data_IF_783776267229
#
_entry.id   IF_783776267229
#
_cell.length_a   1.000
_cell.length_b   1.000
_cell.length_c   1.000
_cell.angle_alpha   90.00
_cell.angle_beta   90.00
_cell.angle_gamma   90.00
#
_symmetry.space_group_name_H-M   'P 1'
#
loop_
_entity.id
_entity.type
_entity.pdbx_description
1 polymer ?
#
# COMPACT_ATOMS: atom_id res chain seq x y z
N UNK A 1 15.36 -2.70 32.17
CA UNK A 1 14.56 -1.64 32.03
C UNK A 1 15.00 -0.79 31.09
N UNK A 2 15.86 0.13 30.87
CA UNK A 2 16.59 0.82 30.02
C UNK A 2 16.51 0.54 28.42
N UNK A 3 17.25 -0.80 28.29
CA UNK A 3 17.30 -1.29 27.38
C UNK A 3 15.84 -1.82 26.11
N UNK A 4 14.98 -2.21 27.38
CA UNK A 4 13.78 -2.46 26.89
C UNK A 4 12.86 -1.79 26.20
N UNK A 5 12.99 -0.51 26.77
CA UNK A 5 12.35 0.91 26.30
C UNK A 5 12.91 1.25 25.22
N UNK A 6 14.13 1.33 24.89
CA UNK A 6 14.92 1.57 23.97
C UNK A 6 14.93 0.55 22.69
N UNK A 7 14.21 -0.58 22.37
CA UNK A 7 13.41 -1.56 21.77
C UNK A 7 12.47 -0.95 21.32
N UNK A 8 11.27 -0.84 22.13
CA UNK A 8 10.18 -0.05 21.76
C UNK A 8 10.24 1.04 21.35
N UNK A 9 10.91 1.76 21.87
CA UNK A 9 10.85 3.40 20.91
C UNK A 9 11.41 2.91 19.49
N UNK A 10 12.22 1.97 19.29
CA UNK A 10 13.28 2.01 17.82
C UNK A 10 11.59 1.33 17.23
N UNK A 11 11.12 0.19 17.58
CA UNK A 11 10.05 -0.14 16.70
C UNK A 11 9.22 0.37 16.80
N UNK A 12 8.42 1.59 17.11
CA UNK A 12 7.51 2.43 17.37
C UNK A 12 7.82 3.11 16.44
N UNK A 13 9.39 4.14 15.90
CA UNK A 13 10.07 4.55 15.27
C UNK A 13 9.27 4.15 13.91
N UNK A 14 10.71 2.55 13.75
CA UNK A 14 10.54 2.19 12.58
C UNK A 14 9.21 1.50 11.78
N UNK A 15 8.61 1.20 12.71
CA UNK A 15 7.11 -0.15 12.48
C UNK A 15 6.67 1.00 10.84
N UNK A 16 6.18 2.76 11.13
CA UNK A 16 5.27 3.06 10.22
C UNK A 16 6.37 3.25 8.75
N UNK A 17 8.07 2.82 8.64
CA UNK A 17 8.24 3.00 7.61
C UNK A 17 8.00 1.47 7.20
N UNK A 18 8.32 0.32 7.52
CA UNK A 18 7.91 -0.82 7.63
C UNK A 18 6.76 -1.25 7.06
N UNK A 19 5.67 -0.56 7.37
CA UNK A 19 4.97 -0.41 6.87
C UNK A 19 4.40 -0.09 5.63
N UNK A 20 5.25 1.37 5.34
CA UNK A 20 5.06 2.31 4.13
C UNK A 20 6.30 1.20 2.96
N UNK A 21 6.93 0.77 3.13
CA UNK A 21 7.73 -0.54 2.40
C UNK A 21 6.57 -1.33 1.89
N UNK A 22 6.11 -1.98 2.83
CA UNK A 22 5.21 -3.32 2.51
C UNK A 22 3.60 -2.56 1.59
N UNK A 23 3.15 -2.03 2.29
CA UNK A 23 2.25 -1.03 1.35
C UNK A 23 2.58 -1.00 -0.12
N UNK A 24 3.62 -0.33 -0.38
CA UNK A 24 4.23 -0.09 -1.73
C UNK A 24 4.65 -1.20 -2.80
N UNK A 25 4.39 -2.40 -2.10
CA UNK A 25 4.74 -3.59 -3.13
C UNK A 25 3.51 -4.24 -2.97
N UNK A 26 2.53 -4.08 -2.46
CA UNK A 26 1.34 -4.97 -2.02
C UNK A 26 -0.12 -4.22 -3.12
N UNK A 27 -0.92 -5.79 -3.57
CA UNK A 27 -1.74 -5.09 -4.28
C UNK A 27 -2.66 -4.74 -3.33
N UNK A 28 -3.61 -3.38 -4.11
CA UNK A 28 -4.46 -2.49 -3.38
C UNK A 28 -5.90 -3.61 -2.79
N UNK A 29 -5.95 -4.46 -3.54
CA UNK A 29 -7.16 -5.80 -3.28
C UNK A 29 -6.35 -5.73 -1.73
N UNK A 30 -5.35 -6.44 -1.69
CA UNK A 30 -4.65 -7.17 -0.34
C UNK A 30 -4.85 -6.30 1.16
N UNK A 31 -4.50 -5.18 0.79
CA UNK A 31 -4.42 -4.04 1.68
C UNK A 31 -6.12 -3.83 2.43
N UNK A 32 -7.03 -4.18 1.34
CA UNK A 32 -8.63 -3.76 1.59
C UNK A 32 -8.87 -5.08 2.46
N UNK A 33 -8.37 -6.36 2.55
CA UNK A 33 -8.77 -7.69 2.69
C UNK A 33 -8.99 -7.89 4.19
N UNK A 34 -10.13 -8.32 4.66
CA UNK A 34 -10.58 -8.91 5.91
C UNK A 34 -10.65 -10.82 6.07
N UNK A 35 -9.56 -10.93 6.59
CA UNK A 35 -8.33 -9.97 7.40
C UNK A 35 -7.00 -9.47 7.12
N UNK A 36 -6.85 -8.39 7.85
CA UNK A 36 -5.91 -7.75 7.15
C UNK A 36 -4.44 -8.31 7.18
N UNK A 37 -3.59 -8.57 6.06
CA UNK A 37 -2.42 -9.15 5.82
C UNK A 37 -1.57 -8.43 6.23
N UNK A 38 -0.65 -8.28 6.70
CA UNK A 38 0.69 -7.42 7.34
C UNK A 38 1.69 -8.07 6.15
N UNK A 39 1.55 -9.03 6.04
CA UNK A 39 2.37 -9.27 4.69
C UNK A 39 2.31 -9.73 3.37
N UNK A 40 2.01 -8.98 2.21
CA UNK A 40 1.13 -9.09 1.25
C UNK A 40 1.67 -10.87 0.63
N UNK A 41 0.31 -11.08 0.21
CA UNK A 41 0.61 -12.70 -0.15
C UNK A 41 1.15 -12.91 -1.12
N UNK A 42 1.14 -11.99 -2.34
CA UNK A 42 1.61 -11.38 -3.59
C UNK A 42 1.93 -9.97 -3.92
N UNK A 43 3.71 -9.92 -4.25
CA UNK A 43 4.19 -8.82 -4.19
C UNK A 43 4.07 -8.53 -5.87
N UNK A 44 4.17 -6.99 -5.92
CA UNK A 44 3.96 -6.62 -7.17
C UNK A 44 4.68 -5.57 -7.03
N UNK A 45 5.19 -4.42 -8.24
CA UNK A 45 6.03 -3.25 -8.64
C UNK A 45 5.22 -2.12 -9.31
N UNK A 46 4.03 -2.84 -9.28
CA UNK A 46 2.70 -2.51 -10.34
C UNK A 46 2.54 -0.50 -10.10
N UNK A 47 2.33 -0.56 -8.57
CA UNK A 47 2.40 1.10 -8.03
C UNK A 47 3.80 1.99 -8.51
N UNK A 48 5.10 1.55 -8.53
CA UNK A 48 6.03 1.97 -8.98
C UNK A 48 5.68 2.38 -10.44
N UNK A 49 6.06 1.38 -10.97
CA UNK A 49 5.33 1.75 -12.63
C UNK A 49 4.44 2.39 -13.07
N UNK A 50 3.32 2.96 -11.96
CA UNK A 50 2.28 4.11 -12.17
C UNK A 50 3.04 5.28 -11.66
N UNK A 51 3.53 5.37 -10.66
CA UNK A 51 4.61 6.86 -10.45
C UNK A 51 5.81 6.99 -11.72
N UNK A 52 6.18 6.05 -12.17
CA UNK A 52 7.05 5.77 -13.74
C UNK A 52 6.20 6.23 -14.73
N UNK A 53 4.72 6.47 -14.77
CA UNK A 53 3.76 6.36 -15.76
C UNK A 53 4.28 5.38 -16.98
N UNK A 54 4.85 3.70 -16.81
CA UNK A 54 4.58 2.60 -17.25
C UNK A 54 3.59 1.92 -17.39
N UNK A 55 2.96 2.37 -16.54
CA UNK A 55 1.25 1.80 -16.35
C UNK A 55 0.12 2.99 -15.79
N UNK A 56 -0.90 3.02 -16.68
CA UNK A 56 -2.12 4.07 -16.35
C UNK A 56 -2.28 3.93 -15.05
N UNK A 57 -2.84 5.23 -14.39
CA UNK A 57 -3.73 4.72 -13.16
C UNK A 57 -4.89 4.46 -13.28
N UNK A 58 -5.08 3.41 -12.21
CA UNK A 58 -7.06 2.62 -12.16
C UNK A 58 -7.74 3.95 -12.55
N UNK A 59 -7.39 4.89 -11.75
CA UNK A 59 -8.56 6.10 -11.38
C UNK A 59 -9.09 6.91 -12.69
N UNK A 60 -8.52 6.53 -13.86
CA UNK A 60 -8.83 7.41 -15.27
C UNK A 60 -9.75 6.43 -15.89
N UNK A 61 -9.74 5.12 -15.84
CA UNK A 61 -10.43 3.82 -16.74
C UNK A 61 -11.85 4.06 -15.48
N UNK A 62 -11.60 4.58 -14.25
CA UNK A 62 -12.92 4.37 -13.47
C UNK A 62 -14.09 5.89 -13.47
N UNK A 63 -13.59 6.33 -13.87
CA UNK A 63 -14.26 7.75 -14.34
C UNK A 63 -14.78 7.83 -15.96
N UNK A 64 -14.21 7.39 -16.28
CA UNK A 64 -14.50 6.94 -17.56
C UNK A 64 -16.02 6.28 -17.71
N UNK A 65 -15.95 5.10 -17.01
CA UNK A 65 -17.18 4.75 -16.80
C UNK A 65 -18.53 5.23 -15.67
N UNK A 66 -18.07 6.22 -14.95
CA UNK A 66 -19.51 7.03 -14.01
C UNK A 66 -19.53 7.93 -14.46
N UNK A 67 -18.54 8.84 -15.25
CA UNK A 67 -19.25 10.04 -16.56
C UNK A 67 -20.61 9.37 -16.85
N UNK A 68 -20.26 8.36 -18.04
CA UNK A 68 -21.83 8.10 -18.14
C UNK A 68 -22.87 7.97 -18.03
N UNK A 69 -22.99 7.44 -16.67
CA UNK A 69 -23.94 6.61 -16.03
C UNK A 69 -24.66 8.24 -15.22
N UNK A 70 -23.92 9.10 -15.00
CA UNK A 70 -24.47 10.20 -14.14
C UNK A 70 -25.15 11.31 -15.43
N UNK A 71 -25.42 11.04 -16.74
CA UNK A 71 -25.95 11.70 -17.33
C UNK A 71 -27.23 10.87 -17.84
#
# INVERSE_FOLDING_TARGET
MLYGLLVAVAIWLIGPFVWLFITSISYQRNLMARPLSFIPPEITLDNYKMIFGLVRFHAEGQAAKIIPSML
#
